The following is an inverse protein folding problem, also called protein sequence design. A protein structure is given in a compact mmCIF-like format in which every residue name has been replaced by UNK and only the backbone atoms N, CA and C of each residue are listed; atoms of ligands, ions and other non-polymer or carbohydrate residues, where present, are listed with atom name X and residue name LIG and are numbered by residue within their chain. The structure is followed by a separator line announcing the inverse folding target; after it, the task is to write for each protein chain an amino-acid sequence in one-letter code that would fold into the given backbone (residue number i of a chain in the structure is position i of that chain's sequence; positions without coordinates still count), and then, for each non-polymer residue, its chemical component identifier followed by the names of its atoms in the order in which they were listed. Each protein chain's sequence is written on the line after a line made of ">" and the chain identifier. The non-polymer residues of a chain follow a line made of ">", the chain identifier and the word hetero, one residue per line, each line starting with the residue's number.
data_IF_735380055122
#
_entry.id   IF_735380055122
#
_cell.length_a   1.000
_cell.length_b   1.000
_cell.length_c   1.000
_cell.angle_alpha   90.00
_cell.angle_beta   90.00
_cell.angle_gamma   90.00
#
_symmetry.space_group_name_H-M   'P 1'
#
loop_
_entity.id
_entity.type
_entity.pdbx_description
1 polymer ?
#
# COMPACT_ATOMS: atom_id res chain seq x y z
N UNK A 1 -0.36 -34.04 -43.85
CA UNK A 1 -0.47 -33.54 -42.83
C UNK A 1 0.43 -33.60 -41.43
N UNK A 2 1.72 -33.38 -41.87
CA UNK A 2 3.13 -33.10 -41.01
C UNK A 2 3.64 -31.77 -40.96
N UNK A 3 2.90 -30.88 -41.30
CA UNK A 3 3.16 -29.74 -41.19
C UNK A 3 3.04 -28.83 -39.92
N UNK A 4 1.52 -29.15 -39.76
CA UNK A 4 1.10 -28.70 -38.01
C UNK A 4 1.50 -28.90 -36.85
N UNK A 5 2.13 -29.91 -36.88
CA UNK A 5 2.68 -30.21 -35.40
C UNK A 5 4.02 -29.88 -35.17
N UNK A 6 4.66 -29.47 -36.14
CA UNK A 6 6.14 -28.80 -36.00
C UNK A 6 6.09 -27.51 -35.51
N UNK A 7 4.96 -27.09 -35.70
CA UNK A 7 4.96 -24.98 -35.44
C UNK A 7 4.27 -25.22 -33.99
N UNK A 8 3.47 -25.72 -33.73
CA UNK A 8 3.06 -25.98 -32.32
C UNK A 8 4.14 -26.38 -31.52
N UNK A 9 4.94 -27.38 -31.48
CA UNK A 9 6.11 -27.62 -30.64
C UNK A 9 6.93 -26.68 -30.68
N UNK A 10 7.48 -25.65 -31.81
CA UNK A 10 8.05 -24.69 -31.81
C UNK A 10 7.33 -23.40 -31.16
N UNK A 11 5.91 -22.96 -31.02
CA UNK A 11 5.52 -22.09 -30.97
C UNK A 11 5.89 -21.95 -28.85
N UNK A 12 5.16 -23.55 -28.60
CA UNK A 12 5.76 -24.01 -27.21
C UNK A 12 6.99 -23.89 -26.55
N UNK A 13 7.88 -24.74 -27.12
CA UNK A 13 9.50 -24.13 -26.97
C UNK A 13 9.95 -22.24 -26.53
N UNK A 14 9.53 -21.71 -27.66
CA UNK A 14 9.50 -20.16 -27.68
C UNK A 14 9.27 -19.71 -26.55
N UNK A 15 7.86 -20.11 -26.29
CA UNK A 15 6.99 -19.72 -25.13
C UNK A 15 7.89 -20.14 -23.31
N UNK A 16 8.11 -21.24 -23.57
CA UNK A 16 9.03 -21.80 -22.13
C UNK A 16 10.42 -21.44 -21.89
N UNK A 17 11.43 -20.95 -23.32
CA UNK A 17 12.33 -19.99 -23.16
C UNK A 17 12.29 -18.94 -22.74
N UNK A 18 11.10 -18.49 -22.93
CA UNK A 18 10.72 -16.96 -22.80
C UNK A 18 10.63 -16.60 -21.49
N UNK A 19 9.87 -17.38 -20.32
CA UNK A 19 10.02 -16.69 -19.05
C UNK A 19 11.17 -17.43 -18.26
N UNK A 20 11.54 -18.79 -18.19
CA UNK A 20 13.28 -18.57 -17.36
C UNK A 20 14.21 -16.93 -17.91
N UNK A 21 14.21 -16.86 -19.47
CA UNK A 21 15.13 -16.03 -20.16
C UNK A 21 14.76 -14.75 -19.27
N UNK A 22 13.28 -14.13 -18.94
CA UNK A 22 13.39 -12.99 -18.00
C UNK A 22 13.34 -13.33 -17.10
N UNK A 23 13.03 -14.12 -16.07
CA UNK A 23 13.46 -14.57 -14.95
C UNK A 23 15.22 -14.39 -14.71
N UNK A 24 16.03 -15.22 -15.58
CA UNK A 24 17.48 -14.80 -15.20
C UNK A 24 18.04 -13.44 -15.69
N UNK A 25 17.19 -12.77 -16.68
CA UNK A 25 17.71 -11.59 -17.18
C UNK A 25 17.12 -10.48 -15.70
N UNK A 26 16.01 -10.58 -14.92
CA UNK A 26 15.61 -10.23 -13.75
C UNK A 26 16.80 -10.30 -12.83
N UNK A 27 17.37 -11.30 -12.77
CA UNK A 27 18.40 -11.45 -11.66
C UNK A 27 19.81 -11.26 -12.03
N UNK A 28 20.05 -10.95 -13.76
CA UNK A 28 21.10 -10.41 -13.54
C UNK A 28 21.50 -8.63 -13.52
N UNK A 29 20.48 -7.90 -13.80
CA UNK A 29 20.03 -7.05 -13.58
C UNK A 29 19.67 -6.20 -12.37
N UNK A 30 18.91 -7.23 -11.06
CA UNK A 30 19.20 -7.18 -9.85
C UNK A 30 20.48 -7.09 -9.33
N UNK A 31 21.58 -7.90 -9.73
CA UNK A 31 22.97 -8.32 -9.24
C UNK A 31 23.72 -7.05 -9.56
N UNK A 32 23.75 -6.52 -11.12
CA UNK A 32 24.35 -5.38 -11.06
C UNK A 32 24.12 -3.87 -11.07
N UNK A 33 25.07 -3.36 -10.63
CA UNK A 33 25.14 -1.98 -10.37
C UNK A 33 26.19 -1.30 -9.88
N UNK A 34 25.97 0.16 -9.90
CA UNK A 34 26.96 1.01 -9.28
C UNK A 34 27.46 0.64 -8.15
N UNK A 35 28.60 1.39 -7.24
CA UNK A 35 28.93 1.42 -6.23
C UNK A 35 27.73 1.99 -4.83
N UNK A 36 27.14 3.01 -5.63
CA UNK A 36 25.69 3.68 -4.66
C UNK A 36 24.73 2.65 -4.36
N UNK A 37 24.83 1.68 -5.95
CA UNK A 37 23.36 0.94 -5.72
C UNK A 37 23.81 -0.05 -4.45
N UNK A 38 24.86 -1.00 -4.76
CA UNK A 38 25.08 -1.48 -3.22
C UNK A 38 25.07 -1.13 -1.89
N UNK A 39 25.91 0.21 -1.59
CA UNK A 39 25.72 0.90 -0.39
C UNK A 39 24.25 1.11 0.14
N UNK A 40 23.40 1.30 -1.35
CA UNK A 40 21.94 1.24 -0.77
C UNK A 40 21.41 -0.23 -0.29
N UNK A 41 21.64 -1.22 -1.28
CA UNK A 41 21.17 -2.60 -0.61
C UNK A 41 21.80 -2.96 0.28
N UNK A 42 22.83 -2.66 0.80
CA UNK A 42 23.36 -3.72 1.90
C UNK A 42 22.76 -2.75 3.04
N UNK A 43 22.72 -1.34 3.04
CA UNK A 43 21.93 -0.49 4.00
C UNK A 43 20.60 -0.92 4.31
N UNK A 44 19.99 -1.49 3.02
CA UNK A 44 18.63 -2.36 3.46
C UNK A 44 18.72 -3.57 3.91
N UNK A 45 19.47 -4.52 3.84
CA UNK A 45 19.82 -5.68 4.04
C UNK A 45 20.34 -5.86 5.36
N UNK A 46 21.11 -4.36 5.96
CA UNK A 46 21.68 -4.42 7.60
C UNK A 46 20.10 -4.32 8.68
N UNK A 47 19.19 -3.27 7.81
CA UNK A 47 18.02 -2.91 8.37
C UNK A 47 16.89 -4.37 8.57
N UNK A 48 17.37 -5.11 7.46
CA UNK A 48 16.33 -6.75 7.63
C UNK A 48 17.24 -7.56 8.39
N UNK A 49 17.96 -7.17 8.94
CA UNK A 49 19.12 -8.24 9.57
C UNK A 49 18.61 -8.11 10.95
N UNK A 50 19.15 -7.10 11.49
CA UNK A 50 18.18 -6.19 12.46
C UNK A 50 17.10 -6.23 12.80
N UNK A 51 15.74 -6.23 12.28
CA UNK A 51 14.30 -6.48 12.32
C UNK A 51 14.45 -7.95 12.34
N UNK A 52 14.98 -8.61 11.55
CA UNK A 52 15.11 -10.24 11.90
C UNK A 52 15.59 -10.93 13.03
N UNK A 53 16.30 -10.54 13.72
CA UNK A 53 16.97 -10.64 15.15
C UNK A 53 15.68 -10.11 16.24
N UNK A 54 15.26 -8.84 15.72
CA UNK A 54 14.44 -8.51 16.65
C UNK A 54 13.03 -9.53 16.64
N UNK A 55 12.66 -9.63 15.16
CA UNK A 55 11.33 -10.80 15.09
C UNK A 55 11.87 -12.17 15.96
N UNK A 56 13.17 -12.68 15.93
CA UNK A 56 13.43 -13.95 16.78
C UNK A 56 13.23 -13.48 18.48
N UNK A 57 13.59 -12.82 18.49
CA UNK A 57 12.92 -12.20 19.92
C UNK A 57 11.45 -12.32 19.85
N UNK A 58 10.81 -11.61 19.12
CA UNK A 58 9.41 -11.75 19.79
C UNK A 58 8.57 -13.43 19.57
N UNK A 59 9.23 -13.95 18.37
CA UNK A 59 9.11 -15.54 18.75
C UNK A 59 9.23 -16.06 19.79
N UNK A 60 10.37 -16.26 20.23
CA UNK A 60 10.91 -16.85 21.70
C UNK A 60 10.16 -16.14 22.82
N UNK A 61 9.74 -14.74 23.35
CA UNK A 61 9.00 -14.46 24.34
C UNK A 61 7.63 -14.04 23.55
N UNK A 62 6.72 -14.54 22.64
CA UNK A 62 5.47 -13.85 22.07
C UNK A 62 5.39 -12.87 21.70
N UNK A 63 4.28 -12.31 21.58
CA UNK A 63 3.70 -10.35 21.73
C UNK A 63 3.66 -9.88 23.33
N UNK A 64 3.93 -10.44 24.41
CA UNK A 64 4.01 -10.02 25.67
C UNK A 64 5.65 -8.88 25.59
N UNK A 65 6.80 -8.78 24.68
CA UNK A 65 7.40 -7.84 24.56
C UNK A 65 7.23 -6.45 23.70
N UNK A 66 6.32 -6.88 23.10
CA UNK A 66 5.31 -5.26 22.40
C UNK A 66 4.85 -4.32 22.94
N UNK A 67 4.45 -3.48 22.67
CA UNK A 67 2.93 -2.43 23.35
C UNK A 67 1.79 -2.82 23.08
N UNK A 68 1.76 -4.13 22.95
CA UNK A 68 0.04 -4.86 22.41
C UNK A 68 -0.38 -5.34 23.64
N UNK A 69 -1.78 -4.82 24.40
CA UNK A 69 -2.32 -5.48 25.32
C UNK A 69 -3.51 -6.14 25.17
N UNK A 70 -4.55 -6.52 26.51
CA UNK A 70 -5.61 -7.08 25.77
C UNK A 70 -6.76 -6.25 25.37
N UNK A 71 -6.97 -4.84 26.20
CA UNK A 71 -7.44 -4.06 24.94
C UNK A 71 -6.86 -3.41 24.02
N UNK A 72 -5.72 -3.52 23.38
CA UNK A 72 -5.22 -2.78 22.09
C UNK A 72 -4.43 -3.78 21.98
N UNK A 73 -5.25 -4.34 21.04
CA UNK A 73 -4.46 -5.98 20.41
C UNK A 73 -3.71 -5.76 19.28
N UNK A 74 -4.18 -4.49 18.38
CA UNK A 74 -3.48 -4.29 17.42
C UNK A 74 -2.76 -2.79 17.18
N UNK A 75 -1.10 -2.87 17.20
CA UNK A 75 -0.51 -1.96 17.19
C UNK A 75 0.05 -1.72 16.10
N UNK A 76 1.32 -1.24 15.46
CA UNK A 76 1.74 -0.25 14.82
C UNK A 76 1.65 -1.52 13.33
N UNK A 77 1.69 -2.47 14.06
CA UNK A 77 2.12 -3.30 12.62
C UNK A 77 0.68 -3.57 12.07
N UNK A 78 -0.21 -4.04 12.57
CA UNK A 78 -2.01 -3.40 11.90
C UNK A 78 -2.03 -2.00 11.07
N UNK A 79 -1.59 -0.89 11.65
CA UNK A 79 -1.81 0.35 11.32
C UNK A 79 -1.00 0.48 9.98
N UNK A 80 0.43 -0.53 10.07
CA UNK A 80 1.14 -0.39 8.94
C UNK A 80 0.02 -1.05 7.58
N UNK A 81 0.13 -2.06 7.99
CA UNK A 81 -1.25 -3.01 7.26
C UNK A 81 -2.17 -2.03 6.29
N UNK A 82 -3.04 -1.13 7.56
CA UNK A 82 -4.22 -0.54 6.99
C UNK A 82 -3.85 0.51 6.16
N UNK A 83 -2.92 1.15 6.35
CA UNK A 83 -2.06 2.17 5.09
C UNK A 83 -1.76 1.76 3.91
N UNK A 84 -0.84 0.48 4.42
CA UNK A 84 -0.51 0.31 2.92
C UNK A 84 -0.72 -0.75 2.16
N UNK A 85 -2.28 -1.43 2.84
CA UNK A 85 -3.33 -1.84 1.67
C UNK A 85 -4.08 -0.66 1.02
N UNK A 86 -4.27 1.24 1.67
CA UNK A 86 -4.26 1.94 0.50
C UNK A 86 -3.24 2.17 -0.49
N UNK A 87 -1.86 2.30 -0.24
CA UNK A 87 -0.58 2.23 -1.40
C UNK A 87 -0.69 1.70 -2.37
N UNK A 88 -1.46 0.54 -2.40
CA UNK A 88 -1.62 -0.98 -3.29
C UNK A 88 -2.32 -0.68 -4.22
N UNK A 89 -3.41 0.62 -3.99
CA UNK A 89 -4.00 1.17 -4.80
C UNK A 89 -3.58 1.80 -6.38
N UNK A 90 -2.11 2.13 -5.81
CA UNK A 90 -1.55 2.95 -7.29
C UNK A 90 -1.48 2.58 -8.14
N UNK A 91 -1.64 1.02 -8.49
CA UNK A 91 -1.48 0.43 -9.71
C UNK A 91 -2.78 0.82 -10.84
N UNK A 92 -4.28 0.72 -9.79
CA UNK A 92 -5.28 0.83 -10.20
C UNK A 92 -6.09 2.44 -10.83
N UNK A 93 -4.99 3.75 -10.21
CA UNK A 93 -4.98 4.82 -10.87
C UNK A 93 -4.26 5.36 -11.74
N UNK A 94 -3.66 4.47 -12.61
CA UNK A 94 -2.57 4.60 -13.69
C UNK A 94 -3.37 3.82 -14.20
N UNK A 95 -3.91 2.36 -14.20
CA UNK A 95 -4.15 1.02 -15.45
C UNK A 95 -5.49 1.43 -15.68
N UNK A 96 -7.04 2.12 -14.48
CA UNK A 96 -8.18 2.42 -15.11
C UNK A 96 -8.24 3.47 -15.83
N UNK A 97 -7.34 4.44 -15.82
CA UNK A 97 -7.46 5.66 -17.17
C UNK A 97 -7.07 5.38 -18.23
N UNK A 98 -5.70 3.91 -18.48
CA UNK A 98 -4.93 4.14 -19.49
C UNK A 98 -5.38 3.19 -20.24
N UNK A 99 -6.17 2.24 -19.56
CA UNK A 99 -6.98 1.06 -20.50
C UNK A 99 -7.91 0.75 -20.53
N UNK A 100 -9.21 1.99 -19.78
CA UNK A 100 -10.19 1.97 -20.07
C UNK A 100 -11.28 3.69 -21.05
N UNK A 101 -9.78 4.45 -20.44
CA UNK A 101 -10.42 6.36 -21.43
C UNK A 101 -8.91 6.40 -22.00
N UNK A 102 -8.41 5.12 -22.55
CA UNK A 102 -7.03 5.22 -23.48
C UNK A 102 -6.42 6.37 -23.27
N UNK A 103 -6.13 6.99 -21.93
CA UNK A 103 -5.29 7.61 -21.37
C UNK A 103 -3.41 7.92 -21.89
N UNK A 104 -3.02 7.59 -23.14
CA UNK A 104 -1.70 6.82 -23.37
C UNK A 104 -0.18 7.62 -22.44
N UNK A 105 -0.82 9.28 -21.75
CA UNK A 105 0.27 9.57 -21.09
C UNK A 105 0.44 8.28 -19.92
N UNK A 106 -0.20 7.69 -19.20
CA UNK A 106 -0.17 6.96 -17.96
C UNK A 106 0.88 5.63 -18.58
N UNK A 107 1.00 5.33 -19.79
CA UNK A 107 1.26 4.43 -20.09
C UNK A 107 3.23 4.06 -19.54
N UNK A 108 4.02 4.87 -19.52
CA UNK A 108 4.95 4.77 -18.85
C UNK A 108 5.03 4.71 -17.10
N UNK A 109 4.05 5.14 -16.28
CA UNK A 109 3.47 4.76 -15.10
C UNK A 109 3.07 3.31 -14.85
N UNK A 110 2.44 3.09 -15.34
CA UNK A 110 1.34 1.91 -15.22
C UNK A 110 2.42 0.73 -14.69
N UNK A 111 3.22 0.03 -15.16
CA UNK A 111 4.10 -0.73 -14.17
C UNK A 111 4.39 -0.56 -13.13
N UNK A 112 5.18 0.71 -13.68
CA UNK A 112 5.60 1.14 -12.19
C UNK A 112 4.64 1.06 -11.12
N UNK A 113 3.63 1.39 -11.58
CA UNK A 113 2.16 1.67 -10.46
C UNK A 113 1.95 -0.40 -10.03
N UNK A 114 2.02 -1.22 -10.63
CA UNK A 114 1.98 -2.37 -10.71
C UNK A 114 3.00 -3.17 -9.50
N UNK A 115 3.93 -2.33 -9.70
CA UNK A 115 5.61 -3.24 -8.82
C UNK A 115 5.73 -2.50 -7.90
N UNK A 116 4.58 -0.88 -7.27
CA UNK A 116 4.88 -0.80 -6.55
C UNK A 116 3.13 -1.30 -5.68
N UNK A 117 1.92 -1.20 -6.27
CA UNK A 117 1.48 -2.47 -5.94
C UNK A 117 1.58 -4.25 -5.31
N UNK A 118 2.52 -4.35 -5.82
CA UNK A 118 3.02 -5.82 -5.71
C UNK A 118 3.94 -5.35 -4.04
N UNK A 119 4.36 -4.67 -4.40
CA UNK A 119 5.90 -4.48 -2.93
C UNK A 119 4.71 -4.35 -1.92
N UNK A 120 3.59 -2.89 -1.65
CA UNK A 120 2.69 -2.58 -0.68
C UNK A 120 2.12 -3.77 -0.34
N UNK A 121 1.47 -4.83 -1.56
CA UNK A 121 0.64 -6.28 -1.03
C UNK A 121 1.71 -7.13 0.22
N UNK A 122 2.71 -7.15 -0.67
CA UNK A 122 3.79 -7.87 0.13
C UNK A 122 4.41 -7.67 1.66
N UNK A 123 4.28 -6.26 1.71
CA UNK A 123 4.11 -5.62 2.74
C UNK A 123 3.21 -5.85 3.88
N UNK A 124 2.07 -5.59 3.22
CA UNK A 124 0.69 -6.02 4.26
C UNK A 124 0.77 -7.30 4.80
N UNK A 125 1.15 -8.12 3.70
CA UNK A 125 1.33 -9.71 4.43
C UNK A 125 1.75 -9.72 5.23
N UNK A 126 3.61 -9.34 5.26
CA UNK A 126 4.28 -9.48 6.31
C UNK A 126 4.02 -8.59 7.59
N UNK A 127 3.17 -7.55 7.48
CA UNK A 127 2.74 -6.44 8.96
C UNK A 127 1.44 -7.65 9.34
N UNK A 128 0.58 -8.46 8.45
CA UNK A 128 -0.23 -9.28 9.36
C UNK A 128 0.46 -10.52 9.68
N UNK A 129 1.89 -10.88 9.43
CA UNK A 129 2.36 -12.39 9.64
C UNK A 129 3.47 -11.78 10.93
N UNK A 130 3.79 -10.63 11.47
CA UNK A 130 5.02 -10.21 12.82
C UNK A 130 3.83 -9.84 13.27
N UNK A 131 2.15 -9.91 13.68
CA UNK A 131 1.38 -9.42 14.13
C UNK A 131 0.75 -10.62 15.15
N UNK A 132 0.64 -11.61 14.27
CA UNK A 132 0.44 -13.49 14.57
C UNK A 132 1.27 -13.69 16.32
N UNK A 133 0.58 -13.88 16.82
CA UNK A 133 1.00 -14.43 18.19
C UNK A 133 1.55 -16.24 17.79
N UNK A 134 0.82 -16.50 16.64
CA UNK A 134 0.95 -18.20 15.85
C UNK A 134 1.37 -18.21 14.68
N UNK A 135 2.75 -17.79 14.59
CA UNK A 135 2.90 -17.39 12.25
C UNK A 135 2.76 -18.69 12.01
N UNK A 136 2.99 -20.08 12.66
CA UNK A 136 2.92 -21.35 11.53
C UNK A 136 1.82 -21.96 11.36
N UNK A 137 0.31 -21.16 12.16
CA UNK A 137 -0.49 -21.11 11.31
C UNK A 137 -1.19 -19.65 10.71
N UNK A 138 -0.69 -19.34 9.97
CA UNK A 138 -0.88 -18.02 9.00
C UNK A 138 -1.45 -18.98 7.79
N UNK A 139 -1.23 -20.49 7.41
CA UNK A 139 -1.68 -21.05 5.94
C UNK A 139 -3.40 -21.34 6.53
N UNK A 140 -3.70 -21.40 7.93
CA UNK A 140 -4.44 -22.47 8.20
C UNK A 140 -6.23 -21.28 7.84
N UNK A 141 -5.82 -20.07 7.45
CA UNK A 141 -6.83 -19.44 6.73
C UNK A 141 -7.27 -19.83 5.48
N UNK A 142 -6.49 -20.37 5.07
CA UNK A 142 -6.83 -21.16 3.40
C UNK A 142 -6.81 -22.83 3.43
N UNK A 143 -6.14 -23.03 4.31
CA UNK A 143 -6.44 -24.09 4.62
C UNK A 143 -7.80 -25.25 5.16
N UNK A 144 -8.10 -24.09 5.85
CA UNK A 144 -9.53 -24.34 6.96
C UNK A 144 -10.55 -23.23 6.98
N UNK A 145 -10.50 -23.08 5.76
CA UNK A 145 -11.57 -21.79 5.18
C UNK A 145 -12.58 -21.89 5.71
N UNK A 146 -12.93 -20.39 6.35
CA UNK A 146 -13.88 -19.52 7.04
C UNK A 146 -15.00 -18.63 6.35
N UNK A 147 -15.78 -19.44 5.12
CA UNK A 147 -16.37 -18.21 4.30
C UNK A 147 -17.32 -16.87 5.10
N UNK A 148 -17.41 -17.20 6.07
CA UNK A 148 -18.89 -16.55 7.25
C UNK A 148 -17.26 -15.69 7.58
N UNK A 149 -16.20 -15.58 8.22
CA UNK A 149 -14.96 -14.68 8.66
C UNK A 149 -15.14 -13.39 7.22
N UNK A 150 -14.84 -12.28 7.53
CA UNK A 150 -13.98 -11.00 6.92
C UNK A 150 -12.47 -11.27 6.24
N UNK A 151 -12.08 -11.94 7.44
CA UNK A 151 -10.18 -12.61 7.29
C UNK A 151 -10.06 -13.65 6.34
N UNK A 152 -10.87 -14.32 5.97
CA UNK A 152 -10.88 -15.43 5.09
C UNK A 152 -11.17 -14.10 3.86
N UNK A 153 -11.81 -13.58 3.90
CA UNK A 153 -11.81 -12.61 2.47
C UNK A 153 -11.05 -11.60 2.13
N UNK A 154 -10.43 -11.15 3.29
CA UNK A 154 -9.29 -9.97 2.59
C UNK A 154 -8.36 -10.85 2.97
N UNK A 155 -8.09 -11.95 3.07
CA UNK A 155 -6.76 -13.04 2.63
C UNK A 155 -7.14 -13.69 1.14
N UNK A 156 -8.44 -13.72 0.82
CA UNK A 156 -8.34 -14.04 -0.79
C UNK A 156 -8.28 -12.49 -1.42
N UNK A 157 -8.89 -11.56 -1.25
CA UNK A 157 -8.73 -10.27 -1.88
C UNK A 157 -7.27 -9.69 -2.11
N UNK A 158 -6.50 -9.26 -0.96
CA UNK A 158 -5.26 -9.53 -0.69
C UNK A 158 -4.27 -10.19 -2.03
N UNK A 159 -4.36 -11.56 -1.91
CA UNK A 159 -3.47 -12.76 -2.28
C UNK A 159 -4.29 -12.72 -4.27
N UNK A 160 -5.51 -12.46 -3.84
CA UNK A 160 -6.01 -12.49 -5.81
C UNK A 160 -5.59 -11.22 -5.99
N UNK A 161 -5.23 -10.00 -5.48
CA UNK A 161 -4.77 -8.75 -6.12
C UNK A 161 -3.48 -8.78 -6.08
N UNK A 162 -2.48 -9.60 -5.21
CA UNK A 162 -0.92 -9.65 -5.48
C UNK A 162 -0.69 -10.54 -6.94
N UNK A 163 -1.70 -11.59 -6.99
CA UNK A 163 -1.36 -12.59 -8.03
C UNK A 163 -1.52 -11.75 -9.89
N UNK A 164 -2.97 -11.14 -9.45
CA UNK A 164 -3.06 -9.96 -10.76
C UNK A 164 -2.14 -9.19 -11.17
N UNK A 165 -1.42 -8.77 -9.82
CA UNK A 165 -0.70 -7.36 -10.33
C UNK A 165 0.78 -8.38 -10.87
N UNK A 166 0.76 -9.36 -10.54
CA UNK A 166 2.06 -10.09 -10.55
C UNK A 166 2.13 -10.55 -12.05
N UNK A 167 0.96 -11.33 -12.48
CA UNK A 167 1.00 -11.63 -13.56
C UNK A 167 1.20 -10.62 -15.01
N UNK A 168 0.07 -9.26 -14.48
CA UNK A 168 0.32 -8.59 -14.85
C UNK A 168 1.54 -7.85 -16.00
N UNK A 169 2.25 -7.13 -14.22
CA UNK A 169 3.52 -6.71 -14.56
C UNK A 169 4.35 -7.65 -15.30
N UNK A 170 4.55 -9.09 -15.01
CA UNK A 170 5.71 -10.10 -15.47
C UNK A 170 5.42 -10.11 -16.77
N UNK A 171 4.10 -10.28 -17.40
CA UNK A 171 3.36 -10.42 -18.58
C UNK A 171 3.73 -8.85 -19.85
N UNK A 172 3.89 -7.80 -18.89
CA UNK A 172 3.69 -6.80 -20.17
C UNK A 172 4.91 -6.36 -20.24
N UNK A 173 5.54 -6.55 -19.33
CA UNK A 173 7.40 -6.27 -19.24
C UNK A 173 7.88 -7.19 -19.83
N UNK A 174 7.16 -8.18 -20.00
CA UNK A 174 7.99 -9.65 -20.98
C UNK A 174 7.59 -9.05 -22.65
N UNK A 175 6.62 -8.40 -22.39
CA UNK A 175 5.88 -8.21 -23.95
C UNK A 175 7.19 -6.69 -24.31
N UNK A 176 7.25 -5.70 -23.41
CA UNK A 176 8.10 -4.31 -23.47
C UNK A 176 9.58 -4.82 -23.98
N UNK A 177 10.13 -5.73 -22.96
CA UNK A 177 11.60 -6.60 -23.46
C UNK A 177 11.26 -7.24 -24.70
N UNK A 178 10.73 -7.42 -25.34
CA UNK A 178 10.69 -7.90 -26.89
C UNK A 178 10.45 -7.36 -27.70
N UNK A 179 9.88 -5.71 -27.36
CA UNK A 179 9.40 -4.65 -28.55
C UNK A 179 7.62 -5.08 -29.07
N UNK A 180 7.09 -6.08 -28.59
CA UNK A 180 5.91 -6.88 -28.83
C UNK A 180 4.76 -6.19 -27.95
N UNK A 181 3.91 -6.12 -28.92
CA UNK A 181 2.38 -5.87 -27.74
C UNK A 181 1.96 -7.16 -26.99
N UNK A 182 1.62 -6.74 -25.82
CA UNK A 182 1.28 -7.85 -24.88
C UNK A 182 -0.05 -8.60 -25.59
N UNK A 183 0.04 -10.24 -25.18
CA UNK A 183 -1.33 -11.13 -25.59
C UNK A 183 -2.43 -10.41 -24.89
N UNK A 184 -3.05 -10.69 -26.25
CA UNK A 184 -4.27 -10.37 -26.12
C UNK A 184 -5.62 -10.53 -24.70
N UNK A 185 -4.97 -11.67 -24.56
CA UNK A 185 -5.65 -12.30 -22.95
C UNK A 185 -5.43 -11.67 -21.84
N UNK A 186 -4.29 -10.85 -21.86
CA UNK A 186 -4.04 -10.25 -20.56
C UNK A 186 -5.09 -8.89 -20.58
N UNK A 187 -5.90 -8.60 -21.65
CA UNK A 187 -6.79 -7.10 -21.43
C UNK A 187 -7.33 -7.73 -20.32
N UNK A 188 -7.95 -9.02 -20.46
CA UNK A 188 -9.74 -9.45 -19.60
C UNK A 188 -8.93 -8.92 -18.03
N UNK A 189 -7.67 -9.71 -18.21
CA UNK A 189 -7.16 -10.02 -17.03
C UNK A 189 -6.99 -8.69 -15.84
N UNK A 190 -6.21 -7.58 -16.62
CA UNK A 190 -6.03 -5.75 -16.38
C UNK A 190 -7.60 -5.22 -16.21
N UNK A 191 -8.77 -5.53 -16.69
CA UNK A 191 -10.31 -5.08 -16.27
C UNK A 191 -10.65 -5.75 -15.33
N UNK A 192 -10.40 -7.32 -15.02
CA UNK A 192 -10.17 -7.81 -13.88
C UNK A 192 -10.11 -7.28 -12.14
N UNK A 193 -8.40 -7.08 -12.90
CA UNK A 193 -8.21 -5.85 -11.63
C UNK A 193 -8.54 -5.20 -10.83
N UNK A 194 -9.44 -4.30 -11.97
CA UNK A 194 -10.04 -2.92 -11.27
C UNK A 194 -10.65 -2.77 -9.99
N UNK A 195 -11.86 -4.09 -10.47
CA UNK A 195 -13.15 -4.15 -9.33
C UNK A 195 -12.47 -5.01 -8.57
N UNK A 196 -11.64 -5.56 -8.35
CA UNK A 196 -10.29 -6.72 -7.86
C UNK A 196 -9.89 -5.59 -6.70
N UNK A 197 -9.09 -4.06 -7.27
CA UNK A 197 -8.69 -3.03 -6.21
C UNK A 197 -9.40 -2.36 -5.42
N UNK A 198 -10.81 -2.44 -5.76
CA UNK A 198 -11.34 -1.84 -5.27
C UNK A 198 -11.97 -2.96 -4.13
N UNK A 199 -12.77 -4.16 -4.13
CA UNK A 199 -12.71 -5.31 -3.50
C UNK A 199 -11.54 -5.33 -2.38
N UNK A 200 -10.31 -5.20 -2.43
CA UNK A 200 -9.54 -5.01 -1.63
C UNK A 200 -9.46 -3.93 -0.25
N UNK A 201 -9.99 -2.64 -0.69
CA UNK A 201 -10.40 -1.64 0.44
C UNK A 201 -11.64 -2.02 0.98
N UNK A 202 -12.55 -2.19 0.65
CA UNK A 202 -14.09 -2.93 0.76
C UNK A 202 -13.96 -3.69 2.00
N UNK A 203 -13.43 -4.89 1.84
CA UNK A 203 -13.11 -6.03 2.12
C UNK A 203 -11.92 -5.89 3.68
N UNK A 204 -11.24 -5.03 3.67
CA UNK A 204 -10.30 -4.64 4.59
C UNK A 204 -11.28 -4.10 5.54
N UNK A 205 -12.34 -3.14 4.99
CA UNK A 205 -12.72 -1.85 5.91
C UNK A 205 -14.11 -3.04 6.72
N UNK A 206 -14.41 -3.64 6.16
CA UNK A 206 -15.21 -5.06 6.64
C UNK A 206 -14.65 -6.07 7.54
N UNK A 207 -13.47 -6.15 7.48
CA UNK A 207 -12.80 -6.39 8.40
C UNK A 207 -13.02 -5.56 10.30
N UNK A 208 -12.53 -4.46 10.22
CA UNK A 208 -12.65 -3.77 11.39
C UNK A 208 -14.25 -2.96 11.80
N UNK A 209 -15.16 -2.64 10.75
CA UNK A 209 -16.72 -2.48 10.89
C UNK A 209 -17.31 -4.15 11.13
N UNK A 210 -17.19 -5.44 10.93
CA UNK A 210 -17.30 -6.59 11.51
C UNK A 210 -16.86 -6.83 12.84
N UNK A 211 -16.56 -6.04 13.79
CA UNK A 211 -15.99 -6.45 15.16
C UNK A 211 -17.18 -5.27 16.10
N UNK A 212 -18.51 -6.29 16.05
CA UNK A 212 -19.25 -5.55 16.91
C UNK A 212 -19.16 -5.30 18.40
N UNK A 213 -18.19 -5.58 19.18
CA UNK A 213 -17.60 -4.77 20.20
C UNK A 213 -16.28 -3.51 19.44
N UNK A 214 -16.53 -2.79 18.93
CA UNK A 214 -15.71 -1.90 18.91
C UNK A 214 -16.72 -0.77 17.98
N UNK A 215 -16.98 -0.01 18.54
CA UNK A 215 -18.42 1.28 17.85
C UNK A 215 -17.32 2.18 17.32
N UNK A 216 -16.11 2.58 17.19
CA UNK A 216 -15.83 3.59 16.34
C UNK A 216 -15.67 3.07 14.98
N UNK A 217 -15.49 1.60 14.61
CA UNK A 217 -15.66 1.15 13.23
C UNK A 217 -16.65 0.76 12.50
N UNK A 218 -18.00 0.97 13.41
CA UNK A 218 -19.18 0.39 12.85
C UNK A 218 -19.86 1.69 12.17
N UNK A 219 -19.49 1.80 11.13
CA UNK A 219 -19.91 2.83 10.43
C UNK A 219 -19.73 2.45 8.82
N UNK A 220 -21.29 2.89 8.32
CA UNK A 220 -21.07 2.45 6.81
C UNK A 220 -19.77 3.70 5.73
N UNK A 221 -19.85 4.55 6.83
CA UNK A 221 -18.29 5.74 6.16
C UNK A 221 -17.13 4.91 5.96
N UNK A 222 -16.93 3.67 6.80
CA UNK A 222 -15.00 3.21 6.53
C UNK A 222 -14.77 2.99 5.61
N UNK A 223 -15.70 2.13 5.03
CA UNK A 223 -15.32 1.59 3.41
C UNK A 223 -15.18 2.65 2.47
N UNK A 224 -15.65 3.72 2.23
CA UNK A 224 -15.57 5.14 1.34
C UNK A 224 -14.17 5.62 1.57
N UNK A 225 -14.03 5.95 3.02
CA UNK A 225 -13.02 7.03 4.04
C UNK A 225 -11.83 5.44 3.20
N UNK A 226 -11.89 4.31 3.58
CA UNK A 226 -10.75 4.07 2.69
C UNK A 226 -10.23 3.95 1.55
N UNK A 227 -11.17 3.94 0.77
CA UNK A 227 -11.04 4.13 -0.64
C UNK A 227 -10.85 5.61 -0.96
N UNK A 228 -11.03 6.80 -0.80
CA UNK A 228 -10.98 8.13 -0.71
C UNK A 228 -9.04 8.31 -0.41
N UNK A 229 -8.83 7.86 0.94
CA UNK A 229 -7.71 7.78 1.75
C UNK A 229 -6.83 7.00 0.72
N UNK A 230 -6.58 5.52 0.11
CA UNK A 230 -6.31 5.09 -1.26
C UNK A 230 -5.57 5.86 -2.34
N UNK A 231 -6.76 6.61 -2.51
CA UNK A 231 -6.70 7.29 -3.65
C UNK A 231 -5.95 8.66 -4.07
N UNK A 232 -5.56 8.73 -2.45
CA UNK A 232 -4.75 9.89 -2.09
C UNK A 232 -3.23 9.36 -2.00
N UNK A 233 -3.17 8.48 -1.36
CA UNK A 233 -1.79 7.80 -0.82
C UNK A 233 -0.95 6.88 -1.50
N UNK A 234 -1.64 5.98 -2.62
CA UNK A 234 -1.29 5.71 -3.77
C UNK A 234 -0.29 6.14 -4.30
N UNK A 235 -1.21 7.45 -5.37
CA UNK A 235 -0.89 8.15 -6.18
C UNK A 235 0.41 9.40 -5.72
N UNK A 236 0.05 9.88 -4.93
CA UNK A 236 1.51 10.64 -3.95
C UNK A 236 2.73 9.66 -4.00
N UNK A 237 2.62 8.47 -3.50
CA UNK A 237 3.94 7.70 -3.36
C UNK A 237 4.23 7.41 -4.59
N UNK A 238 3.62 7.02 -5.83
CA UNK A 238 3.82 6.97 -6.97
C UNK A 238 4.60 8.29 -7.79
N UNK A 239 3.89 9.27 -6.87
CA UNK A 239 4.52 10.58 -7.83
C UNK A 239 6.34 10.63 -7.45
N UNK A 240 6.64 10.33 -5.71
CA UNK A 240 7.43 10.38 -5.20
C UNK A 240 8.45 9.46 -5.87
N UNK A 241 8.28 8.35 -6.46
CA UNK A 241 8.95 7.90 -7.02
C UNK A 241 9.51 8.07 -8.44
N UNK A 242 8.36 8.30 -8.98
CA UNK A 242 8.47 9.25 -10.13
C UNK A 242 9.44 10.36 -10.60
N UNK A 243 9.51 10.96 -9.38
CA UNK A 243 10.23 12.10 -9.47
C UNK A 243 11.77 11.65 -9.06
N UNK A 244 11.61 10.68 -7.73
CA UNK A 244 13.47 10.26 -7.43
C UNK A 244 14.34 9.12 -8.35
N UNK A 245 13.39 8.49 -9.38
CA UNK A 245 13.48 7.82 -10.68
C UNK A 245 14.02 8.67 -11.13
N UNK A 246 13.32 9.64 -11.80
CA UNK A 246 13.42 10.68 -12.87
C UNK A 246 15.56 11.73 -12.29
N UNK A 247 15.45 12.22 -10.82
CA UNK A 247 16.58 12.55 -10.28
C UNK A 247 17.65 11.28 -10.48
N UNK A 248 17.59 10.35 -9.89
CA UNK A 248 18.86 9.00 -10.05
C UNK A 248 19.06 8.97 -11.59
N UNK A 249 18.06 8.23 -12.06
CA UNK A 249 18.42 7.80 -13.58
C UNK A 249 18.20 8.58 -15.07
N UNK A 250 17.54 9.53 -14.60
CA UNK A 250 17.05 10.84 -16.00
C UNK A 250 16.15 10.62 -16.28
N UNK A 251 15.32 9.32 -16.45
CA UNK A 251 14.28 8.32 -16.95
C UNK A 251 12.80 9.47 -16.79
N UNK A 252 12.07 9.76 -17.62
CA UNK A 252 11.00 10.89 -17.45
C UNK A 252 9.81 9.93 -17.88
N UNK A 253 8.74 9.88 -16.85
CA UNK A 253 7.82 9.51 -17.16
C UNK A 253 6.56 10.51 -17.98
N UNK A 254 7.11 11.59 -18.72
CA UNK A 254 6.31 12.92 -18.60
C UNK A 254 5.61 13.65 -17.55
N UNK A 255 5.71 14.93 -17.80
CA UNK A 255 4.92 16.10 -17.08
C UNK A 255 3.31 16.34 -16.57
N UNK A 256 2.78 15.79 -17.68
CA UNK A 256 1.33 15.52 -17.96
C UNK A 256 1.01 14.24 -16.88
N UNK A 257 1.45 12.86 -17.33
CA UNK A 257 0.84 12.03 -15.84
C UNK A 257 1.25 12.44 -14.70
N UNK A 258 2.65 13.37 -14.20
CA UNK A 258 2.48 13.24 -12.61
C UNK A 258 1.47 14.65 -12.76
N UNK A 259 0.92 15.75 -13.52
CA UNK A 259 0.23 16.51 -13.02
C UNK A 259 -1.50 15.86 -13.03
N UNK A 260 -1.87 14.81 -13.42
CA UNK A 260 -3.17 14.17 -13.44
C UNK A 260 -3.08 13.63 -12.43
N UNK A 261 -1.96 12.53 -12.05
CA UNK A 261 -1.87 11.69 -10.44
C UNK A 261 -2.09 12.69 -9.43
N UNK A 262 -1.51 14.48 -9.60
CA UNK A 262 -1.83 15.23 -8.83
C UNK A 262 -3.31 16.00 -8.71
N UNK A 263 -3.83 15.98 -9.45
CA UNK A 263 -4.65 16.27 -9.89
C UNK A 263 -6.41 15.07 -8.89
N UNK A 264 -6.01 13.50 -8.98
CA UNK A 264 -6.20 12.53 -8.58
C UNK A 264 -6.28 12.45 -7.20
N UNK A 265 -4.87 12.59 -6.93
CA UNK A 265 -4.64 12.85 -5.45
C UNK A 265 -5.61 13.87 -4.54
N UNK A 266 -6.06 15.36 -5.16
CA UNK A 266 -6.19 16.41 -4.42
C UNK A 266 -8.19 15.62 -4.38
N UNK A 267 -8.79 14.98 -5.49
CA UNK A 267 -9.69 14.14 -5.24
C UNK A 267 -9.61 13.48 -3.98
N UNK A 268 -9.30 12.90 -4.39
CA UNK A 268 -8.83 12.24 -2.91
C UNK A 268 -8.60 12.64 -1.20
N UNK A 269 -8.11 13.45 -1.60
CA UNK A 269 -7.52 14.45 -0.33
C UNK A 269 -9.32 14.82 0.31
N UNK A 270 -9.85 15.82 -0.74
CA UNK A 270 -11.04 16.30 -0.80
C UNK A 270 -12.10 15.03 -0.40
N UNK A 271 -11.88 14.20 -0.65
CA UNK A 271 -13.04 12.62 -0.29
C UNK A 271 -12.79 12.38 1.22
N UNK A 272 -11.67 12.45 1.08
CA UNK A 272 -10.84 11.88 2.43
C UNK A 272 -11.31 12.85 3.58
N UNK A 273 -10.78 14.19 3.60
CA UNK A 273 -11.97 15.13 4.85
C UNK A 273 -12.79 15.35 4.60
N UNK A 274 -14.06 15.33 3.61
CA UNK A 274 -15.13 14.99 3.83
C UNK A 274 -15.74 14.21 4.36
N UNK A 275 -15.38 12.57 4.39
CA UNK A 275 -15.65 11.84 4.92
C UNK A 275 -15.18 11.60 6.80
N UNK A 276 -13.69 12.14 6.67
CA UNK A 276 -13.47 12.14 7.86
C UNK A 276 -15.23 13.38 9.26
N UNK A 277 -15.40 14.25 7.97
CA UNK A 277 -16.17 15.53 8.63
C UNK A 277 -17.30 14.65 9.15
N UNK A 278 -17.84 13.91 7.83
CA UNK A 278 -18.93 13.22 8.28
C UNK A 278 -19.04 12.30 9.34
N UNK A 279 -18.15 11.52 9.84
CA UNK A 279 -18.10 10.53 11.10
C UNK A 279 -17.76 11.36 12.15
N UNK A 280 -17.33 12.43 11.95
CA UNK A 280 -17.45 13.27 13.45
C UNK A 280 -18.72 14.22 13.57
N UNK A 281 -19.58 14.37 12.79
CA UNK A 281 -20.72 14.95 12.28
C UNK A 281 -21.79 13.92 13.23
N UNK A 282 -21.55 12.80 12.69
CA UNK A 282 -22.16 11.92 12.92
C UNK A 282 -22.34 11.28 14.85
N UNK A 283 -21.07 11.53 14.62
CA UNK A 283 -20.66 10.56 16.31
C UNK A 283 -21.39 11.82 17.10
N UNK A 284 -21.02 13.30 16.81
CA UNK A 284 -21.69 14.72 18.02
C UNK A 284 -23.00 14.87 18.10
N UNK A 285 -23.46 14.44 16.59
CA UNK A 285 -24.88 14.92 16.35
C UNK A 285 -26.17 13.39 17.29
N UNK A 286 -25.36 12.57 16.29
CA UNK A 286 -25.97 10.99 17.24
C UNK A 286 -26.28 11.28 18.90
N UNK A 287 -25.44 11.72 19.58
CA UNK A 287 -25.17 12.26 20.79
C UNK A 287 -25.03 10.97 21.37
N UNK A 288 -24.29 9.46 20.60
CA UNK A 288 -23.97 8.50 21.11
C UNK A 288 -22.62 7.95 21.82
N UNK A 289 -22.46 7.93 23.37
CA UNK A 289 -21.42 8.68 24.43
C UNK A 289 -20.09 7.28 23.44
N UNK A 290 -20.51 6.07 22.84
CA UNK A 290 -19.50 5.45 22.50
C UNK A 290 -19.21 5.87 21.05
N UNK A 291 -19.71 6.52 20.57
CA UNK A 291 -19.06 6.83 19.62
C UNK A 291 -18.10 8.32 19.65
N UNK A 292 -18.92 9.22 20.56
CA UNK A 292 -17.87 10.26 20.63
C UNK A 292 -16.60 9.83 21.57
N UNK A 293 -16.80 9.22 22.58
CA UNK A 293 -15.34 8.99 23.49
C UNK A 293 -14.64 8.98 22.71
N UNK A 294 -14.23 7.73 21.39
CA UNK A 294 -12.85 7.21 20.45
C UNK A 294 -12.83 9.04 19.84
N UNK A 295 -13.21 10.02 19.09
CA UNK A 295 -12.89 11.28 18.98
C UNK A 295 -12.91 12.04 20.44
N UNK A 296 -13.45 12.38 21.48
CA UNK A 296 -12.86 12.75 22.17
C UNK A 296 -11.37 12.00 22.63
N UNK A 297 -11.16 11.12 22.68
CA UNK A 297 -9.82 10.69 23.35
C UNK A 297 -8.67 11.17 22.11
N UNK A 298 -8.90 11.15 21.09
CA UNK A 298 -8.27 11.34 19.07
C UNK A 298 -7.82 12.92 19.40
N UNK A 299 -9.00 13.91 20.30
CA UNK A 299 -8.66 15.22 19.61
C UNK A 299 -8.42 15.98 20.61
N UNK A 300 -8.93 15.46 21.85
CA UNK A 300 -8.97 16.36 23.37
C UNK A 300 -8.41 15.90 24.53
N UNK A 301 -8.35 14.27 24.50
CA UNK A 301 -8.18 13.54 25.57
C UNK A 301 -9.51 13.11 26.51
N UNK A 302 -9.23 11.84 26.99
CA UNK A 302 -10.13 10.93 27.56
C UNK A 302 -9.56 10.88 29.28
N UNK A 303 -10.40 11.11 30.54
CA UNK A 303 -9.71 11.05 31.60
C UNK A 303 -8.47 10.57 31.91
N UNK A 304 -7.75 12.19 31.43
CA UNK A 304 -6.36 12.55 31.34
C UNK A 304 -5.09 11.61 30.48
N UNK A 305 -5.67 10.90 29.91
CA UNK A 305 -5.42 10.54 28.79
C UNK A 305 -4.99 11.02 27.19
N UNK A 306 -3.96 11.02 26.41
CA UNK A 306 -4.01 11.93 25.55
C UNK A 306 -2.50 11.44 24.67
N UNK A 307 -2.11 10.79 24.55
CA UNK A 307 -1.10 10.44 23.65
C UNK A 307 -1.13 10.46 22.88
N UNK A 308 -2.14 10.21 21.57
CA UNK A 308 -2.74 10.18 20.13
C UNK A 308 -3.15 12.03 19.80
N UNK A 309 -3.50 12.43 21.13
CA UNK A 309 -3.80 13.73 20.39
C UNK A 309 -3.01 14.46 19.60
N UNK A 310 -1.48 14.80 19.89
CA UNK A 310 -0.62 15.74 19.04
C UNK A 310 -0.19 15.13 17.82
N UNK A 311 -0.65 13.75 17.81
CA UNK A 311 -0.38 12.87 16.09
C UNK A 311 -1.65 13.19 15.69
N UNK A 312 -2.96 13.41 16.25
CA UNK A 312 -4.19 13.82 15.25
C UNK A 312 -4.01 15.17 14.68
N UNK A 313 -3.56 16.15 15.76
CA UNK A 313 -3.70 17.09 15.25
C UNK A 313 -2.60 17.32 14.51
N UNK A 314 -1.73 16.96 14.27
CA UNK A 314 -0.52 16.70 13.13
C UNK A 314 -1.13 16.44 11.82
N UNK A 315 -1.89 15.42 12.32
CA UNK A 315 -2.81 14.52 10.88
C UNK A 315 -3.61 15.66 10.01
N UNK A 316 -4.74 16.33 10.74
CA UNK A 316 -5.19 17.46 10.56
C UNK A 316 -4.73 18.76 9.88
N UNK A 317 -3.67 19.11 10.86
CA UNK A 317 -2.72 20.23 10.10
C UNK A 317 -2.26 19.38 8.59
N UNK A 318 -1.62 18.84 8.69
CA UNK A 318 -1.23 18.30 7.48
C UNK A 318 -2.46 17.72 6.59
N UNK A 319 -3.40 17.25 6.65
CA UNK A 319 -4.48 17.39 5.82
C UNK A 319 -5.15 18.80 4.95
N UNK A 320 -5.16 19.60 6.24
CA UNK A 320 -5.27 21.51 5.54
C UNK A 320 -4.66 21.64 4.81
N UNK A 321 -3.27 21.81 5.34
CA UNK A 321 -2.45 22.36 4.32
C UNK A 321 -2.33 21.53 2.89
N UNK A 322 -1.74 20.06 3.11
CA UNK A 322 -2.18 20.04 1.66
C UNK A 322 -3.17 19.93 0.81
N UNK A 323 -4.42 19.97 1.54
CA UNK A 323 -5.55 20.55 0.43
C UNK A 323 -5.28 21.65 -0.01
N UNK A 324 -4.92 22.88 0.75
CA UNK A 324 -4.93 24.15 -0.36
C UNK A 324 -3.96 23.96 -0.62
N UNK A 325 -3.12 23.43 -0.72
CA UNK A 325 -1.96 23.43 -1.76
C UNK A 325 -2.18 22.50 -3.16
N UNK A 326 -2.64 21.59 -2.74
CA UNK A 326 -3.49 20.69 -3.60
C UNK A 326 -4.47 21.54 -4.85
N UNK A 327 -5.23 22.06 -4.22
CA UNK A 327 -6.54 22.86 -4.78
C UNK A 327 -6.01 23.96 -5.46
N UNK A 328 -4.57 24.95 -5.24
CA UNK A 328 -3.93 25.59 -5.86
C UNK A 328 -3.01 25.42 -7.28
N UNK A 329 -3.90 25.91 -8.17
CA UNK A 329 -3.37 25.23 -9.32
C UNK A 329 -1.51 25.07 -10.06
N UNK A 330 -1.55 27.02 -9.81
CA UNK A 330 0.10 27.09 -9.89
C UNK A 330 1.30 26.68 -8.62
N UNK A 331 0.45 25.80 -7.66
CA UNK A 331 1.67 25.10 -6.98
C UNK A 331 1.39 23.74 -7.10
N UNK A 332 0.33 22.64 -7.35
CA UNK A 332 0.09 21.63 -7.46
C UNK A 332 0.95 21.23 -9.13
N UNK A 333 0.69 22.12 -10.04
CA UNK A 333 1.23 22.07 -10.89
C UNK A 333 2.78 22.04 -11.11
N UNK A 334 3.54 22.80 -10.33
CA UNK A 334 5.32 22.66 -10.10
C UNK A 334 5.94 22.09 -9.23
N UNK A 335 6.55 21.08 -10.22
CA UNK A 335 7.36 20.02 -9.51
C UNK A 335 8.51 20.35 -8.55
N UNK A 336 8.69 21.12 -8.32
CA UNK A 336 9.55 21.63 -7.57
C UNK A 336 8.57 21.43 -5.96
N UNK A 337 7.84 22.11 -5.88
CA UNK A 337 6.82 21.93 -4.54
C UNK A 337 6.03 20.71 -4.77
N UNK A 338 5.36 19.77 -5.99
CA UNK A 338 4.81 18.96 -5.31
C UNK A 338 5.70 17.29 -4.81
N UNK A 339 6.40 16.85 -4.86
CA UNK A 339 7.43 16.65 -3.49
C UNK A 339 6.91 16.59 -2.59
N UNK A 340 7.44 17.67 -1.49
CA UNK A 340 6.78 18.07 -0.84
C UNK A 340 5.44 17.88 -0.06
N UNK A 341 4.59 18.38 -1.09
CA UNK A 341 3.39 18.21 -0.94
C UNK A 341 2.46 16.64 -0.87
N UNK A 342 3.40 15.94 -1.56
CA UNK A 342 3.28 14.24 -1.46
C UNK A 342 4.02 13.86 -0.08
N UNK A 343 4.51 14.18 0.17
CA UNK A 343 5.13 13.85 1.55
C UNK A 343 4.18 14.11 2.58
N UNK A 344 3.77 15.96 2.86
CA UNK A 344 2.39 15.58 3.33
C UNK A 344 1.42 15.10 3.36
N UNK A 345 1.03 14.67 2.19
CA UNK A 345 -0.65 13.57 2.22
C UNK A 345 -0.35 12.83 3.00
N UNK A 346 0.90 11.99 2.32
CA UNK A 346 1.51 10.77 2.49
C UNK A 346 1.71 10.49 4.32
N UNK A 347 2.49 11.44 5.06
CA UNK A 347 2.03 11.70 6.23
C UNK A 347 0.84 11.98 7.21
N UNK A 348 0.22 12.68 6.86
CA UNK A 348 -1.27 12.85 7.23
C UNK A 348 -1.93 11.71 7.06
N UNK A 349 -2.34 11.13 6.12
CA UNK A 349 -2.82 9.45 6.25
C UNK A 349 -2.07 8.51 7.06
N UNK A 350 -1.14 8.46 6.70
CA UNK A 350 -0.14 7.44 7.57
C UNK A 350 -0.51 7.71 9.34
N UNK A 351 -0.53 8.52 9.64
CA UNK A 351 -1.33 8.98 11.22
C UNK A 351 -2.41 8.46 11.11
N UNK A 352 -3.57 9.40 10.10
CA UNK A 352 -5.03 9.13 10.79
C UNK A 352 -5.24 7.77 10.50
N UNK A 353 -5.02 7.10 9.19
CA UNK A 353 -5.46 5.76 9.11
C UNK A 353 -4.72 4.89 9.87
N UNK A 354 -3.58 4.86 9.89
CA UNK A 354 -2.85 3.58 11.09
C UNK A 354 -3.32 4.18 12.25
N UNK A 355 -2.29 5.46 13.00
CA UNK A 355 -2.46 5.66 14.33
C UNK A 355 -3.56 5.90 14.67
N UNK A 356 -4.54 6.86 14.24
CA UNK A 356 -5.83 7.35 14.64
C UNK A 356 -6.92 6.38 14.61
N UNK A 357 -7.27 5.80 13.01
CA UNK A 357 -8.22 5.04 12.90
C UNK A 357 -7.73 3.23 13.81
N UNK A 358 -6.51 2.58 14.20
CA UNK A 358 -6.21 1.42 14.43
C UNK A 358 -6.24 1.84 15.75
N UNK A 359 -5.26 2.46 16.52
CA UNK A 359 -5.01 2.12 17.92
C UNK A 359 -6.32 3.05 18.66
N UNK A 360 -6.83 4.36 17.61
CA UNK A 360 -7.80 5.07 18.39
C UNK A 360 -8.78 4.01 18.83
N UNK A 361 -8.83 3.23 17.53
CA UNK A 361 -10.41 2.58 17.54
C UNK A 361 -10.50 1.52 18.68
N UNK A 362 -9.46 1.33 19.67
CA UNK A 362 -8.72 0.14 20.72
C UNK A 362 -9.64 0.90 21.89
N UNK A 363 -9.66 2.11 21.76
CA UNK A 363 -9.12 3.41 22.95
C UNK A 363 -10.61 4.43 22.94
N UNK A 364 -11.44 4.34 24.14
CA UNK A 364 -11.67 3.47 25.11
C UNK A 364 -12.12 1.86 24.75
N UNK A 365 -12.07 1.15 25.46
CA UNK A 365 -11.99 -0.36 25.43
C UNK A 365 -13.95 -0.68 25.34
N UNK A 366 -14.50 -1.40 24.93
CA UNK A 366 -15.59 -2.03 25.41
C UNK A 366 -16.56 -1.57 26.93
N UNK A 367 -15.79 -1.87 27.24
CA UNK A 367 -15.64 -2.53 28.95
C UNK A 367 -15.63 -0.62 29.88
N UNK A 368 -14.96 0.06 28.98
CA UNK A 368 -14.74 1.77 29.24
C UNK A 368 -12.94 2.03 29.84
N UNK A 369 -12.77 0.45 29.60
CA UNK A 369 -10.76 0.76 29.85
C UNK A 369 -10.29 1.65 29.16
N UNK A 370 -9.57 2.53 29.66
CA UNK A 370 -8.11 3.45 28.28
C UNK A 370 -7.33 2.56 29.18
N UNK A 371 -6.67 2.08 28.00
CA UNK A 371 -5.55 1.34 27.98
C UNK A 371 -4.74 2.13 26.64
N UNK A 372 -3.77 2.69 27.06
CA UNK A 372 -2.50 3.45 25.75
C UNK A 372 -1.78 2.56 25.57
N UNK A 373 -1.55 2.89 24.62
CA UNK A 373 -0.54 2.17 23.61
C UNK A 373 0.86 2.96 23.22
N UNK A 374 2.14 2.30 23.31
CA UNK A 374 3.44 3.16 22.95
C UNK A 374 3.89 1.67 22.06
N UNK A 375 4.75 2.04 20.47
CA UNK A 375 5.37 0.84 20.48
C UNK A 375 6.51 0.41 21.04
N UNK A 376 7.22 -0.69 21.22
CA UNK A 376 8.17 -1.11 21.78
C UNK A 376 9.40 -0.92 20.59
N UNK A 377 10.56 -0.98 21.18
CA UNK A 377 11.94 -0.94 20.10
C UNK A 377 11.97 -1.96 19.41
N UNK A 378 11.56 -3.53 19.44
CA UNK A 378 11.00 -4.36 18.84
C UNK A 378 10.16 -4.30 17.69
N UNK A 379 9.29 -3.92 18.04
CA UNK A 379 7.90 -3.19 17.32
C UNK A 379 8.59 -2.13 15.91
N UNK A 380 9.28 -1.42 16.44
CA UNK A 380 9.63 -0.51 15.64
C UNK A 380 11.01 -1.03 14.85
N UNK A 381 11.74 -1.72 15.02
CA UNK A 381 12.84 -2.52 14.92
C UNK A 381 12.52 -2.80 13.09
N UNK A 382 11.16 -4.29 13.17
CA UNK A 382 10.68 -4.85 12.89
C UNK A 382 9.71 -4.47 11.69
N UNK A 383 8.90 -3.14 12.13
CA UNK A 383 8.52 -2.41 11.66
C UNK A 383 9.69 -1.90 9.92
N UNK A 384 10.57 -1.36 10.71
CA UNK A 384 11.33 -0.69 9.59
C UNK A 384 12.24 -1.33 8.98
N UNK A 385 12.56 -3.06 9.33
CA UNK A 385 12.44 -3.87 8.50
C UNK A 385 11.74 -4.48 7.36
N UNK A 386 10.60 -4.32 7.75
CA UNK A 386 9.20 -4.49 6.09
C UNK A 386 9.33 -3.38 5.75
N UNK A 387 9.87 -2.32 6.30
CA UNK A 387 10.09 -0.95 5.26
C UNK A 387 11.04 -0.77 4.71
N UNK A 388 11.93 -1.57 4.74
CA UNK A 388 13.29 -1.90 4.44
C UNK A 388 13.34 -2.93 3.06
N UNK A 389 12.50 -4.08 3.08
CA UNK A 389 11.95 -5.08 2.25
C UNK A 389 10.97 -4.87 1.32
N UNK A 390 10.36 -3.62 1.25
CA UNK A 390 9.70 -2.92 0.53
C UNK A 390 10.26 -1.94 -0.70
N UNK A 391 11.11 -1.34 -0.11
CA UNK A 391 12.10 -0.83 -0.20
C UNK A 391 13.40 -1.65 -1.21
N UNK A 392 13.51 -2.25 -0.97
CA UNK A 392 14.56 -3.56 -1.55
C UNK A 392 13.49 -3.66 -3.13
N UNK A 393 12.18 -4.36 -2.83
CA UNK A 393 11.33 -4.91 -3.82
C UNK A 393 11.09 -3.69 -4.84
N UNK A 394 10.83 -2.60 -4.27
CA UNK A 394 10.23 -1.73 -5.52
C UNK A 394 12.22 -0.63 -5.89
N UNK A 395 13.19 -1.24 -5.06
CA UNK A 395 14.21 -0.46 -5.73
C UNK A 395 14.73 -1.74 -7.02
N UNK A 396 14.73 -2.98 -6.67
CA UNK A 396 15.01 -4.06 -7.57
C UNK A 396 14.04 -4.09 -9.21
N UNK A 397 12.82 -3.99 -8.86
CA UNK A 397 11.65 -3.72 -9.82
C UNK A 397 11.65 -2.34 -10.93
N UNK A 398 11.78 -1.25 -10.39
CA UNK A 398 11.86 -0.26 -11.51
C UNK A 398 13.29 -0.12 -11.91
N UNK A 399 14.60 -0.99 -11.22
CA UNK A 399 15.72 -1.19 -11.87
C UNK A 399 15.20 -1.99 -13.31
N UNK A 400 15.11 -3.27 -13.20
CA UNK A 400 14.52 -3.89 -13.70
C UNK A 400 13.26 -3.41 -14.99
N UNK A 401 12.46 -2.94 -14.84
CA UNK A 401 12.03 -2.15 -15.22
C UNK A 401 12.71 -1.00 -16.40
N UNK A 402 13.69 -0.29 -16.00
CA UNK A 402 14.25 1.08 -16.70
C UNK A 402 15.00 0.22 -17.34
N UNK A 403 16.10 -1.18 -17.33
CA UNK A 403 16.66 -1.84 -17.96
C UNK A 403 16.23 -2.24 -19.26
N UNK A 404 15.12 -2.16 -19.35
CA UNK A 404 14.56 -3.47 -20.19
C UNK A 404 13.90 -1.77 -21.30
N UNK A 405 13.69 -0.70 -20.42
CA UNK A 405 13.23 0.87 -21.30
C UNK A 405 14.28 0.93 -22.01
N UNK A 406 15.88 1.40 -21.35
CA UNK A 406 16.81 1.84 -21.97
C UNK A 406 17.50 1.04 -22.91
N UNK A 407 16.93 0.02 -22.71
CA UNK A 407 17.50 -0.86 -24.07
C UNK A 407 16.96 -0.46 -25.79
N UNK A 408 15.72 0.00 -25.47
CA UNK A 408 15.20 0.21 -26.59
C UNK A 408 15.21 2.51 -27.08
N UNK A 409 16.07 2.46 -26.31
CA UNK A 409 16.31 3.78 -26.69
C UNK A 409 18.04 3.99 -26.88
N UNK A 410 18.59 3.11 -27.23
CA UNK A 410 20.05 3.01 -27.92
C UNK A 410 19.77 2.15 -29.31
#
# INVERSE_FOLDING_TARGET
>A
MQSGANQNSALNLRSSISCEALVMFMFEKALTGSRKYWYWILGLAVLIGLAFLAYLRQLEYGLGITGMSRDVTWGIYIAQFTFFVGVAASAVMVVLPYYLHNYKAFGKVTILGEFLAISAVTMCGLFIFVDMGQPTRVMNVLLHPTPNSPMFWDSVSLGGYFLLNAVIALITLSAERKGIAPPKWIKPVIIISIPWAISIHTVTAFLYSGLPGRSFWLTAILAPRFLASAFASGPSLLILLCLLIRKLTGYDVGREALRKLAVIVAYGMILNVFFLMMEILNAFYSRIPEHMEHFQYLFVGLEGHSALVPWMWTSVILAVISLVLLMTPSIRNNEKYLPIICVIVFLSLWIDKGLGLIVGGFIPSPLGAITEYAPTLYEISITLGIWAIGFLMVTVFYKITLSVREGFTK
#
